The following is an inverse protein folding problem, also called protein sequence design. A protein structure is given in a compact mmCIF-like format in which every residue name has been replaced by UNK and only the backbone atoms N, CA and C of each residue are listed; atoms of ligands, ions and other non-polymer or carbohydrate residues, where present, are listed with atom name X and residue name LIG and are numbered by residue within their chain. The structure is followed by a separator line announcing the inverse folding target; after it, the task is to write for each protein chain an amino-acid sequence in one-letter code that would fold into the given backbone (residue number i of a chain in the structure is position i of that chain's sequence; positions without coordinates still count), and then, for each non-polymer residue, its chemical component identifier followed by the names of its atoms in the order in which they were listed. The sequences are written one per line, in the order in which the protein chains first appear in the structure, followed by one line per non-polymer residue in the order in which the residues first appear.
data_IF_324156550305
#
_entry.id   IF_324156550305
#
_cell.length_a   1.000
_cell.length_b   1.000
_cell.length_c   1.000
_cell.angle_alpha   90.00
_cell.angle_beta   90.00
_cell.angle_gamma   90.00
#
_symmetry.space_group_name_H-M   'P 1'
#
loop_
_entity.id
_entity.type
_entity.pdbx_description
1 polymer ?
#
# COMPACT_ATOMS: atom_id res chain seq x y z
N UNK A 1 -42.78 -22.90 -41.62
CA UNK A 1 -41.94 -21.93 -41.49
C UNK A 1 -41.43 -21.98 -40.00
N UNK A 2 -40.03 -22.14 -39.02
CA UNK A 2 -40.29 -22.91 -37.88
C UNK A 2 -39.14 -22.00 -36.94
N UNK A 3 -39.87 -21.88 -35.69
CA UNK A 3 -38.76 -21.37 -34.36
C UNK A 3 -39.10 -20.04 -34.04
N UNK A 4 -39.41 -19.34 -33.37
CA UNK A 4 -39.50 -18.53 -32.05
C UNK A 4 -37.91 -18.20 -31.74
N UNK A 5 -38.22 -16.29 -31.90
CA UNK A 5 -37.20 -15.79 -31.35
C UNK A 5 -37.19 -15.94 -29.59
N UNK A 6 -35.77 -16.68 -29.73
CA UNK A 6 -35.35 -16.63 -28.16
C UNK A 6 -34.48 -14.96 -27.60
N UNK A 7 -35.21 -14.58 -26.53
CA UNK A 7 -34.39 -12.96 -26.12
C UNK A 7 -33.61 -13.75 -25.43
N UNK A 8 -32.04 -13.34 -25.36
CA UNK A 8 -31.25 -13.65 -24.97
C UNK A 8 -30.83 -12.46 -24.33
N UNK A 9 -31.52 -12.13 -23.00
CA UNK A 9 -31.19 -10.66 -22.15
C UNK A 9 -30.22 -11.60 -21.10
N UNK A 10 -29.29 -11.05 -21.73
CA UNK A 10 -27.85 -10.97 -20.84
C UNK A 10 -27.69 -10.37 -19.57
N UNK A 11 -28.05 -10.28 -18.76
CA UNK A 11 -27.34 -9.47 -17.70
C UNK A 11 -26.25 -9.38 -17.08
N UNK A 12 -25.95 -7.84 -17.62
CA UNK A 12 -24.00 -8.57 -17.23
C UNK A 12 -24.34 -7.57 -15.70
N UNK A 13 -24.25 -8.86 -14.90
CA UNK A 13 -23.68 -8.58 -13.60
C UNK A 13 -22.22 -7.82 -13.27
N UNK A 14 -22.46 -6.40 -13.31
CA UNK A 14 -21.22 -5.81 -13.03
C UNK A 14 -20.78 -5.94 -11.67
N UNK A 15 -20.02 -7.00 -11.19
CA UNK A 15 -19.10 -7.27 -10.01
C UNK A 15 -18.43 -6.23 -9.91
N UNK A 16 -18.83 -4.82 -9.39
CA UNK A 16 -17.58 -3.85 -9.02
C UNK A 16 -16.65 -4.59 -8.25
N UNK A 17 -15.37 -4.44 -8.86
CA UNK A 17 -14.37 -5.28 -8.20
C UNK A 17 -14.00 -3.80 -7.94
N UNK A 18 -13.54 -3.29 -6.86
CA UNK A 18 -12.47 -2.29 -6.01
C UNK A 18 -11.72 -2.69 -6.15
N UNK A 19 -10.83 -1.83 -7.28
CA UNK A 19 -9.91 -1.97 -7.96
C UNK A 19 -8.69 -1.68 -6.50
N UNK A 20 -7.58 -2.52 -6.10
CA UNK A 20 -6.98 -2.52 -5.23
C UNK A 20 -6.03 -0.82 -5.32
N UNK A 21 -6.00 -0.78 -4.46
CA UNK A 21 -4.74 0.40 -3.91
C UNK A 21 -3.65 0.47 -3.81
N UNK A 22 -2.52 0.82 -4.53
CA UNK A 22 -1.24 0.96 -4.29
C UNK A 22 -0.89 2.12 -3.29
N UNK A 23 -0.11 1.21 -2.42
CA UNK A 23 0.15 2.00 -0.92
C UNK A 23 1.58 1.80 -0.41
N UNK A 24 1.80 2.73 0.12
CA UNK A 24 3.26 2.93 0.67
C UNK A 24 3.16 3.05 2.11
N UNK A 25 4.13 2.74 3.30
CA UNK A 25 4.15 3.17 4.62
C UNK A 25 6.04 3.59 4.97
N UNK A 26 6.08 4.75 4.43
CA UNK A 26 7.09 5.15 3.93
C UNK A 26 7.93 5.51 5.74
N UNK A 27 9.30 5.29 5.80
CA UNK A 27 9.79 6.39 6.45
C UNK A 27 10.71 7.64 6.04
N UNK A 28 10.06 9.10 7.06
CA UNK A 28 10.44 9.63 6.60
C UNK A 28 10.99 10.72 7.55
N UNK A 29 11.52 11.65 7.31
CA UNK A 29 12.31 12.36 8.41
C UNK A 29 11.57 13.13 9.28
N UNK A 30 11.41 13.32 10.49
CA UNK A 30 10.42 13.62 11.38
C UNK A 30 10.61 15.36 11.80
N UNK A 31 11.95 15.49 12.31
CA UNK A 31 12.45 17.01 12.69
C UNK A 31 13.98 17.53 11.74
N UNK A 32 13.95 18.76 11.89
CA UNK A 32 14.92 19.62 10.97
C UNK A 32 14.52 19.89 9.90
N UNK A 33 15.65 20.22 8.77
CA UNK A 33 15.42 21.08 7.34
C UNK A 33 14.92 20.09 6.54
N UNK A 34 15.74 18.88 6.85
CA UNK A 34 14.77 17.72 5.87
C UNK A 34 13.36 17.09 6.17
N UNK A 35 12.67 17.68 6.84
CA UNK A 35 11.46 17.05 7.26
C UNK A 35 10.02 16.61 6.11
N UNK A 36 10.21 15.67 6.01
CA UNK A 36 9.78 14.78 5.48
C UNK A 36 9.79 13.96 4.25
N UNK A 37 11.30 14.05 3.85
CA UNK A 37 12.12 13.37 2.94
C UNK A 37 12.16 11.83 3.50
N UNK A 38 12.39 10.94 2.55
CA UNK A 38 12.91 9.27 3.05
C UNK A 38 14.14 9.34 3.15
N UNK A 39 14.00 8.24 4.34
CA UNK A 39 14.74 7.69 4.81
C UNK A 39 15.97 7.63 3.72
N UNK A 40 17.33 7.73 3.82
CA UNK A 40 18.31 7.53 2.51
C UNK A 40 18.24 6.39 1.81
N UNK A 41 18.28 5.37 2.53
CA UNK A 41 19.02 4.10 2.18
C UNK A 41 17.20 3.23 1.73
N UNK A 42 16.59 3.68 1.69
CA UNK A 42 15.07 2.97 1.61
C UNK A 42 15.04 1.62 2.42
N UNK A 43 16.11 1.66 3.20
CA UNK A 43 16.01 0.17 4.17
C UNK A 43 14.70 0.41 5.03
N UNK A 44 14.08 1.54 5.66
CA UNK A 44 13.20 1.78 6.24
C UNK A 44 11.88 1.83 5.89
N UNK A 45 11.54 2.30 4.58
CA UNK A 45 10.45 2.32 3.73
C UNK A 45 10.08 0.90 3.18
N UNK A 46 11.17 -0.25 3.21
CA UNK A 46 11.10 -1.19 2.45
C UNK A 46 10.15 -2.30 3.63
N UNK A 47 10.81 -1.85 4.84
CA UNK A 47 10.49 -2.98 6.40
C UNK A 47 9.39 -2.59 6.58
N UNK A 48 9.16 -1.13 6.96
CA UNK A 48 7.34 -0.82 7.11
C UNK A 48 6.48 -0.80 6.22
N UNK A 49 6.58 -0.94 5.01
CA UNK A 49 5.96 -1.28 3.93
C UNK A 49 4.99 -2.74 4.17
N UNK A 50 6.25 -3.25 4.12
CA UNK A 50 6.11 -5.29 4.23
C UNK A 50 5.35 -5.52 5.68
N UNK A 51 6.19 -4.68 6.75
CA UNK A 51 5.01 -4.75 7.99
C UNK A 51 3.69 -4.38 7.92
N UNK A 52 3.36 -3.33 7.24
CA UNK A 52 2.16 -2.99 7.02
C UNK A 52 1.17 -3.72 6.11
N UNK A 53 1.66 -4.23 5.11
CA UNK A 53 1.20 -4.81 4.06
C UNK A 53 0.61 -6.64 4.44
N UNK A 54 0.05 -6.77 5.64
CA UNK A 54 -0.56 -7.71 6.43
C UNK A 54 -1.68 -8.63 5.45
N UNK A 55 -2.51 -7.35 4.94
CA UNK A 55 -3.71 -7.80 4.07
C UNK A 55 -3.84 -7.55 2.51
N UNK A 56 -2.92 -7.40 2.19
CA UNK A 56 -2.23 -7.10 0.41
C UNK A 56 -0.93 -8.01 0.42
N UNK A 57 -0.87 -7.94 -1.22
CA UNK A 57 0.56 -7.98 -2.09
C UNK A 57 1.61 -7.10 -2.26
N UNK A 58 2.72 -7.44 -1.76
CA UNK A 58 4.03 -6.41 -1.92
C UNK A 58 4.16 -6.33 -3.11
N UNK A 59 4.53 -5.57 -3.92
CA UNK A 59 4.70 -5.38 -5.40
C UNK A 59 6.66 -5.77 -5.63
N UNK A 60 6.78 -6.79 -5.92
CA UNK A 60 7.84 -7.37 -5.83
C UNK A 60 8.94 -6.94 -7.08
N UNK A 61 8.18 -5.86 -7.68
CA UNK A 61 8.89 -4.91 -9.06
C UNK A 61 9.57 -3.64 -8.58
N UNK A 62 9.37 -3.58 -7.27
CA UNK A 62 9.40 -2.26 -6.19
C UNK A 62 10.19 -2.19 -4.65
N UNK A 63 11.04 -1.49 -4.93
CA UNK A 63 12.44 -1.82 -3.93
C UNK A 63 12.51 -0.47 -2.81
N UNK A 64 13.51 -0.48 -1.65
CA UNK A 64 13.52 0.45 -1.05
C UNK A 64 12.60 1.31 -0.51
N UNK A 65 13.05 2.59 -1.21
CA UNK A 65 11.67 4.03 -0.97
C UNK A 65 10.93 4.27 -2.33
N UNK A 66 10.62 2.95 -2.83
CA UNK A 66 9.51 2.59 -4.38
C UNK A 66 8.84 1.32 -3.32
N UNK A 67 8.88 0.52 -2.52
CA UNK A 67 8.37 -0.56 -2.27
C UNK A 67 6.55 0.07 -1.64
N UNK A 68 5.70 -0.91 -2.44
CA UNK A 68 4.29 -0.74 -2.81
C UNK A 68 3.68 -1.91 -1.98
N UNK A 69 2.51 -1.83 -1.15
CA UNK A 69 1.74 -2.88 -1.56
C UNK A 69 0.77 -2.46 -1.96
N UNK A 70 -0.36 -3.52 -2.59
CA UNK A 70 -1.18 -3.87 -3.32
C UNK A 70 -2.26 -4.36 -2.30
N UNK A 71 -3.14 -3.60 -1.73
CA UNK A 71 -4.16 -3.69 -1.18
C UNK A 71 -5.52 -3.17 -0.96
N UNK A 72 -6.51 -4.01 -1.10
CA UNK A 72 -8.11 -3.47 -0.69
C UNK A 72 -8.59 -2.99 0.48
N UNK A 73 -7.50 -2.72 1.35
CA UNK A 73 -8.08 -2.43 2.61
C UNK A 73 -6.59 -1.29 3.03
N UNK A 74 -6.98 -0.14 2.15
CA UNK A 74 -6.07 1.33 2.82
C UNK A 74 -6.37 1.59 3.85
N UNK A 75 -7.45 1.63 4.45
CA UNK A 75 -7.79 2.48 5.80
C UNK A 75 -7.22 1.61 6.94
N UNK A 76 -6.96 -0.15 6.67
CA UNK A 76 -6.19 -0.91 7.67
C UNK A 76 -5.37 -0.86 7.58
N UNK A 77 -4.15 -0.75 6.18
CA UNK A 77 -2.61 -0.26 6.10
C UNK A 77 -2.61 0.63 6.46
N UNK A 78 -3.16 1.95 6.71
CA UNK A 78 -3.17 3.05 7.23
C UNK A 78 -2.46 3.23 8.89
N UNK A 79 -3.68 2.69 9.41
CA UNK A 79 -3.80 2.14 10.81
C UNK A 79 -2.01 1.29 11.24
N UNK A 80 -2.28 0.31 10.56
CA UNK A 80 -0.93 -0.67 10.75
C UNK A 80 0.54 0.21 10.27
N UNK A 81 0.42 1.07 9.33
CA UNK A 81 1.10 1.71 9.50
C UNK A 81 1.62 2.63 10.80
N UNK A 82 0.82 3.30 10.72
CA UNK A 82 1.08 4.28 11.60
C UNK A 82 1.54 3.79 13.24
N UNK A 83 1.09 2.52 13.42
CA UNK A 83 1.50 1.55 14.29
C UNK A 83 2.51 0.67 14.20
N UNK A 84 2.81 1.25 13.25
CA UNK A 84 4.23 0.27 12.95
C UNK A 84 5.57 0.16 13.70
N UNK A 85 6.22 -0.71 14.77
CA UNK A 85 7.70 -0.50 15.06
C UNK A 85 8.75 -0.19 14.37
N UNK A 86 9.62 0.55 14.38
CA UNK A 86 10.42 0.92 14.25
C UNK A 86 11.52 -0.79 14.07
N UNK A 87 12.29 -0.78 12.53
CA UNK A 87 13.25 -1.51 12.78
C UNK A 87 14.56 -1.72 13.40
N UNK A 88 15.11 -1.96 13.87
CA UNK A 88 16.79 -1.97 14.05
C UNK A 88 17.25 -1.62 13.06
N UNK A 89 18.14 -0.35 12.50
CA UNK A 89 18.88 0.55 13.89
C UNK A 89 17.70 1.83 14.02
N UNK A 90 16.64 1.94 13.54
CA UNK A 90 15.62 3.05 13.35
C UNK A 90 15.08 3.71 14.31
N UNK A 91 14.98 2.90 15.13
CA UNK A 91 14.42 3.20 16.19
C UNK A 91 14.72 3.85 17.14
N UNK A 92 15.97 4.69 17.23
CA UNK A 92 16.31 5.82 17.84
C UNK A 92 16.70 6.71 17.27
N UNK A 93 15.82 6.98 15.81
CA UNK A 93 16.64 8.00 15.14
C UNK A 93 15.14 9.35 14.56
N UNK A 94 15.25 9.92 13.70
CA UNK A 94 14.35 11.34 13.77
C UNK A 94 13.10 11.01 12.92
N UNK A 95 12.76 9.18 12.33
CA UNK A 95 12.62 8.94 11.26
C UNK A 95 10.75 8.91 11.88
N UNK A 96 9.75 9.08 10.95
CA UNK A 96 8.14 8.86 11.45
C UNK A 96 7.82 8.28 10.36
N UNK A 97 7.04 6.78 10.71
CA UNK A 97 5.80 6.39 9.68
C UNK A 97 4.94 7.39 8.93
N UNK A 98 4.67 7.19 7.59
CA UNK A 98 4.30 7.81 6.81
C UNK A 98 3.43 7.59 5.49
N UNK A 99 2.24 7.13 5.73
CA UNK A 99 1.70 6.64 5.06
C UNK A 99 1.04 7.27 3.61
N UNK A 100 1.00 6.79 2.66
CA UNK A 100 1.07 7.24 1.63
C UNK A 100 0.45 6.77 0.09
N UNK A 101 0.31 7.18 -0.82
CA UNK A 101 -0.12 6.21 -2.23
C UNK A 101 1.04 6.22 -2.68
N UNK A 102 1.56 4.66 -3.38
CA UNK A 102 2.32 4.86 -4.64
C UNK A 102 1.39 4.95 -5.42
#
# INVERSE_FOLDING_TARGET
MKFTTILATIATAALSVKAADRVQCAGTISTGTDKGRYEPSGALTANLTEAACKDGDIDAALKGNQKCCISNEKNKFGTDCLAAAFPQPFNHTDFKPTFQPC
#
